data_IF_610968782016
#
_entry.id   IF_610968782016
#
_cell.length_a   1.000
_cell.length_b   1.000
_cell.length_c   1.000
_cell.angle_alpha   90.00
_cell.angle_beta   90.00
_cell.angle_gamma   90.00
#
_symmetry.space_group_name_H-M   'P 1'
#
loop_
_entity.id
_entity.type
_entity.pdbx_description
1 polymer ?
#
# COMPACT_ATOMS: atom_id res chain seq x y z
N UNK A 1 -4.25 12.59 -52.93
CA UNK A 1 -3.86 12.40 -51.72
C UNK A 1 -4.91 11.70 -50.54
N UNK A 2 -4.89 10.61 -50.00
CA UNK A 2 -6.05 9.54 -49.26
C UNK A 2 -6.06 10.23 -47.71
N UNK A 3 -6.62 10.57 -47.53
CA UNK A 3 -7.45 11.33 -45.81
C UNK A 3 -6.66 9.78 -45.14
N UNK A 4 -5.63 10.32 -44.20
CA UNK A 4 -5.42 9.60 -42.98
C UNK A 4 -6.36 8.94 -42.11
N UNK A 5 -7.18 8.12 -42.16
CA UNK A 5 -7.95 7.46 -40.75
C UNK A 5 -7.39 7.83 -39.53
N UNK A 6 -7.95 8.68 -38.71
CA UNK A 6 -7.29 8.83 -37.24
C UNK A 6 -8.36 7.65 -37.04
N UNK A 7 -8.63 6.59 -36.86
CA UNK A 7 -9.39 5.57 -35.91
C UNK A 7 -8.37 4.32 -35.58
N UNK A 8 -6.93 4.67 -34.86
CA UNK A 8 -6.83 3.59 -34.00
C UNK A 8 -6.89 3.52 -32.48
N UNK A 9 -8.12 3.23 -32.59
CA UNK A 9 -9.33 3.06 -31.15
C UNK A 9 -8.93 1.52 -30.95
N UNK A 10 -7.72 1.38 -29.91
CA UNK A 10 -7.13 0.07 -29.54
C UNK A 10 -8.75 -0.78 -29.05
N UNK A 11 -8.99 -1.27 -29.67
CA UNK A 11 -10.63 -2.37 -29.11
C UNK A 11 -9.68 -2.74 -27.75
N UNK A 12 -9.71 -2.62 -26.50
CA UNK A 12 -10.14 -3.17 -25.23
C UNK A 12 -10.60 -4.20 -25.08
N UNK A 13 -9.97 -5.31 -25.44
CA UNK A 13 -11.10 -6.72 -25.63
C UNK A 13 -11.82 -6.37 -23.94
N UNK A 14 -12.98 -7.06 -24.10
CA UNK A 14 -13.78 -7.00 -23.31
C UNK A 14 -13.65 -8.40 -22.70
N UNK A 15 -12.10 -9.14 -22.00
CA UNK A 15 -11.88 -10.44 -22.03
C UNK A 15 -12.94 -11.21 -20.88
N UNK A 16 -13.76 -10.14 -20.28
CA UNK A 16 -14.60 -10.51 -19.16
C UNK A 16 -15.67 -10.27 -19.41
N UNK A 17 -16.24 -10.27 -20.66
CA UNK A 17 -17.56 -9.92 -20.67
C UNK A 17 -18.38 -11.32 -20.95
N UNK A 18 -19.24 -10.85 -20.09
CA UNK A 18 -20.50 -11.94 -20.14
C UNK A 18 -20.33 -12.50 -18.70
N UNK A 19 -18.83 -12.62 -18.21
CA UNK A 19 -18.83 -13.26 -17.10
C UNK A 19 -19.43 -12.27 -15.75
N UNK A 20 -19.74 -13.27 -14.56
CA UNK A 20 -20.90 -12.54 -13.64
C UNK A 20 -19.20 -12.96 -12.08
N UNK A 21 -19.20 -12.22 -11.91
CA UNK A 21 -17.95 -12.10 -11.02
C UNK A 21 -18.47 -11.55 -9.33
N UNK A 22 -18.76 -12.34 -8.19
CA UNK A 22 -19.23 -11.63 -6.50
C UNK A 22 -17.89 -12.05 -5.84
N UNK A 23 -17.58 -10.72 -5.45
CA UNK A 23 -16.35 -10.55 -4.84
C UNK A 23 -16.23 -10.46 -3.14
N UNK A 24 -16.24 -11.65 -2.58
CA UNK A 24 -16.00 -11.47 -0.90
C UNK A 24 -14.92 -11.04 -0.29
N UNK A 25 -15.21 -10.24 0.55
CA UNK A 25 -13.90 -8.85 0.96
C UNK A 25 -13.98 -8.15 0.25
N UNK A 26 -15.14 -6.93 -0.45
CA UNK A 26 -14.81 -6.39 -1.77
C UNK A 26 -13.38 -5.02 -1.11
N UNK A 27 -13.58 -4.73 -0.21
CA UNK A 27 -13.27 -3.60 0.99
C UNK A 27 -12.11 -3.55 0.96
N UNK A 28 -11.16 -4.86 0.63
CA UNK A 28 -9.41 -5.23 0.98
C UNK A 28 -9.26 -3.94 0.05
N UNK A 29 -8.07 -3.25 0.08
CA UNK A 29 -7.12 -2.77 -0.87
C UNK A 29 -6.87 -3.69 -2.27
N UNK A 30 -6.07 -4.64 -2.05
CA UNK A 30 -6.36 -5.62 -3.54
C UNK A 30 -7.78 -6.07 -4.09
N UNK A 31 -8.45 -6.41 -3.24
CA UNK A 31 -10.15 -6.75 -3.87
C UNK A 31 -10.83 -5.52 -4.84
N UNK A 32 -10.87 -4.35 -3.84
CA UNK A 32 -11.27 -3.02 -4.62
C UNK A 32 -10.77 -3.13 -6.13
N UNK A 33 -9.27 -2.94 -6.14
CA UNK A 33 -8.69 -2.86 -7.35
C UNK A 33 -8.45 -4.26 -8.34
N UNK A 34 -9.32 -5.42 -7.77
CA UNK A 34 -9.09 -6.31 -9.17
C UNK A 34 -10.84 -6.03 -9.23
N UNK A 35 -11.74 -6.17 -8.43
CA UNK A 35 -13.02 -5.58 -9.05
C UNK A 35 -13.64 -4.75 -9.71
N UNK A 36 -13.07 -3.56 -9.63
CA UNK A 36 -12.52 -2.46 -10.74
C UNK A 36 -11.86 -2.84 -12.33
N UNK A 37 -11.15 -3.67 -12.27
CA UNK A 37 -10.13 -4.19 -13.31
C UNK A 37 -11.44 -5.05 -14.00
N UNK A 38 -12.11 -6.18 -13.18
CA UNK A 38 -12.27 -7.26 -13.94
C UNK A 38 -13.80 -6.37 -14.53
N UNK A 39 -14.85 -5.52 -13.58
CA UNK A 39 -15.28 -4.80 -14.41
C UNK A 39 -15.30 -4.00 -15.61
N UNK A 40 -14.02 -3.36 -15.47
CA UNK A 40 -13.70 -2.47 -16.98
C UNK A 40 -13.25 -3.27 -18.10
N UNK A 41 -13.08 -4.65 -17.73
CA UNK A 41 -12.73 -5.71 -18.63
C UNK A 41 -13.94 -6.45 -19.39
N UNK A 42 -15.12 -6.35 -18.71
CA UNK A 42 -16.49 -6.41 -19.38
C UNK A 42 -16.91 -7.47 -18.23
N UNK A 43 -16.84 -7.57 -17.02
CA UNK A 43 -17.43 -8.78 -16.07
C UNK A 43 -18.67 -7.54 -15.77
N UNK A 44 -19.76 -8.62 -14.97
CA UNK A 44 -20.66 -8.13 -14.50
C UNK A 44 -20.00 -8.44 -12.90
N UNK A 45 -19.93 -7.33 -12.21
CA UNK A 45 -19.60 -7.14 -10.60
C UNK A 45 -20.66 -7.06 -9.40
N UNK A 46 -20.12 -7.90 -8.36
CA UNK A 46 -20.89 -7.24 -7.24
C UNK A 46 -19.83 -8.29 -6.16
N UNK A 47 -20.50 -7.13 -5.09
CA UNK A 47 -19.20 -7.99 -3.53
C UNK A 47 -20.14 -8.02 -2.48
N UNK A 48 -18.89 -8.29 -1.22
CA UNK A 48 -19.82 -7.67 -0.13
C UNK A 48 -18.64 -7.40 0.47
N UNK A 49 -18.42 -7.26 1.76
CA UNK A 49 -17.89 -7.16 2.73
C UNK A 49 -18.32 -6.81 4.49
N UNK A 50 -17.81 -7.07 5.17
CA UNK A 50 -18.27 -7.34 7.07
C UNK A 50 -18.16 -5.73 7.41
N UNK A 51 -17.66 -4.71 6.81
CA UNK A 51 -18.13 -3.28 6.85
C UNK A 51 -17.53 -2.12 5.80
N UNK A 52 -17.73 -0.88 5.73
CA UNK A 52 -17.35 -0.22 4.71
C UNK A 52 -15.89 -0.18 5.23
N UNK A 53 -14.81 0.40 4.19
CA UNK A 53 -14.02 0.68 3.58
C UNK A 53 -13.64 1.94 2.93
N UNK A 54 -12.53 2.74 3.27
CA UNK A 54 -12.09 3.87 2.42
C UNK A 54 -11.54 2.88 0.80
N UNK A 55 -11.52 1.90 0.41
CA UNK A 55 -11.08 0.97 -0.90
C UNK A 55 -12.37 0.81 -1.46
N UNK A 56 -13.45 1.57 -0.50
CA UNK A 56 -14.98 1.53 -1.46
C UNK A 56 -15.33 2.65 -2.13
N UNK A 57 -14.80 4.06 -1.80
CA UNK A 57 -15.07 5.02 -2.69
C UNK A 57 -14.25 4.80 -3.73
N UNK A 58 -13.27 4.25 -4.00
CA UNK A 58 -12.75 4.13 -5.26
C UNK A 58 -13.71 2.84 -6.22
N UNK A 59 -14.51 2.17 -5.73
CA UNK A 59 -15.59 1.13 -6.66
C UNK A 59 -16.27 1.92 -7.31
N UNK A 60 -15.93 2.06 -8.53
CA UNK A 60 -16.89 2.76 -9.64
C UNK A 60 -17.89 2.25 -10.10
N UNK A 61 -19.28 2.00 -9.87
CA UNK A 61 -20.84 1.83 -9.84
C UNK A 61 -20.16 0.18 -9.56
N UNK A 62 -20.14 0.15 -8.71
CA UNK A 62 -20.08 -1.50 -7.61
C UNK A 62 -20.78 -0.98 -6.27
N UNK A 63 -22.12 -1.15 -5.47
CA UNK A 63 -22.34 -1.02 -4.41
C UNK A 63 -22.25 -2.49 -3.99
N UNK A 64 -21.41 -2.67 -3.02
CA UNK A 64 -21.32 -3.94 -2.25
C UNK A 64 -22.65 -4.17 -0.50
N UNK A 65 -22.76 -5.06 -0.89
CA UNK A 65 -23.72 -5.83 0.31
C UNK A 65 -22.77 -5.52 1.29
N UNK A 66 -23.24 -5.16 2.66
CA UNK A 66 -22.44 -5.15 3.90
C UNK A 66 -23.05 -5.80 5.14
N UNK A 67 -22.18 -6.03 6.02
CA UNK A 67 -22.24 -6.74 6.82
C UNK A 67 -23.06 -8.46 7.08
N UNK A 68 -23.51 -9.06 7.88
CA UNK A 68 -23.66 -10.28 8.01
C UNK A 68 -22.99 -11.31 7.22
N UNK A 69 -23.56 -12.34 6.12
CA UNK A 69 -23.03 -13.19 5.60
C UNK A 69 -23.07 -12.95 4.25
N UNK A 70 -21.93 -13.16 3.32
CA UNK A 70 -21.80 -13.03 2.15
C UNK A 70 -22.78 -13.97 1.49
N UNK A 71 -23.49 -13.44 0.12
CA UNK A 71 -24.92 -14.18 -0.41
C UNK A 71 -24.93 -13.95 -2.11
N UNK A 72 -23.65 -15.18 -2.24
CA UNK A 72 -23.47 -14.94 -3.91
C UNK A 72 -24.81 -15.01 -4.59
N UNK A 73 -25.37 -14.75 -5.99
CA UNK A 73 -26.01 -14.78 -6.37
C UNK A 73 -26.31 -16.11 -7.21
N UNK A 74 -26.90 -16.99 -7.36
CA UNK A 74 -26.74 -18.18 -8.25
C UNK A 74 -26.10 -18.17 -9.96
N UNK A 75 -25.35 -19.31 -9.65
CA UNK A 75 -24.90 -18.81 -11.42
C UNK A 75 -23.20 -17.75 -11.61
N UNK A 76 -22.99 -16.87 -10.10
CA UNK A 76 -21.98 -16.13 -10.25
C UNK A 76 -20.22 -16.96 -9.70
N UNK A 77 -19.62 -16.63 -10.33
CA UNK A 77 -18.20 -17.25 -9.95
C UNK A 77 -17.82 -16.08 -8.65
N UNK A 78 -17.64 -17.08 -8.11
CA UNK A 78 -17.37 -16.22 -6.00
C UNK A 78 -15.55 -15.82 -6.11
N UNK A 79 -15.35 -14.46 -5.60
CA UNK A 79 -14.04 -14.64 -5.96
C UNK A 79 -13.40 -13.90 -4.11
N UNK A 80 -12.89 -14.61 -3.79
CA UNK A 80 -12.80 -14.61 -1.92
C UNK A 80 -11.46 -14.09 -1.17
N UNK A 81 -11.69 -12.98 -0.88
CA UNK A 81 -10.01 -12.91 -0.03
C UNK A 81 -9.47 -13.85 0.90
N UNK A 82 -8.40 -13.70 0.94
CA UNK A 82 -7.45 -14.57 2.06
C UNK A 82 -8.27 -15.01 3.35
N UNK A 83 -9.01 -13.21 3.83
CA UNK A 83 -9.30 -13.42 5.53
C UNK A 83 -10.50 -13.89 5.42
N UNK A 84 -11.16 -14.41 4.08
CA UNK A 84 -13.10 -14.84 4.39
C UNK A 84 -13.02 -16.12 3.79
N UNK A 85 -11.92 -17.08 3.19
CA UNK A 85 -12.00 -18.79 2.98
C UNK A 85 -12.49 -19.38 3.69
N UNK A 86 -12.34 -18.96 4.91
CA UNK A 86 -13.19 -20.11 5.90
C UNK A 86 -15.14 -19.74 5.78
N UNK A 87 -15.24 -18.76 5.21
CA UNK A 87 -16.76 -18.47 5.27
C UNK A 87 -17.76 -18.69 4.37
N UNK A 88 -16.90 -19.17 3.02
CA UNK A 88 -17.23 -19.52 1.85
C UNK A 88 -16.05 -19.84 0.75
N UNK A 89 -17.04 -21.50 -0.20
CA UNK A 89 -15.86 -21.14 -1.19
C UNK A 89 -15.76 -20.81 -2.47
N UNK A 90 -14.47 -20.64 -3.14
CA UNK A 90 -14.78 -19.83 -4.65
C UNK A 90 -13.23 -19.85 -4.88
N UNK A 91 -12.70 -19.21 -5.96
CA UNK A 91 -11.69 -19.05 -6.66
C UNK A 91 -10.99 -17.82 -5.83
N UNK A 92 -9.77 -18.48 -4.68
CA UNK A 92 -8.72 -17.21 -4.08
C UNK A 92 -8.59 -16.13 -4.98
N UNK A 93 -8.35 -14.91 -4.43
CA UNK A 93 -7.94 -13.79 -4.91
C UNK A 93 -6.39 -14.17 -5.47
N UNK A 94 -5.45 -15.00 -5.31
CA UNK A 94 -4.72 -15.02 -5.38
C UNK A 94 -4.77 -15.50 -7.28
N UNK A 95 -5.31 -16.43 -7.17
CA UNK A 95 -5.97 -17.50 -8.50
C UNK A 95 -6.13 -16.14 -9.55
N UNK A 96 -7.18 -16.06 -9.21
CA UNK A 96 -7.90 -14.62 -9.56
C UNK A 96 -6.81 -13.45 -10.27
N UNK A 97 -5.73 -12.92 -9.76
CA UNK A 97 -4.88 -12.06 -9.75
C UNK A 97 -3.91 -12.82 -10.84
N UNK A 98 -3.86 -14.05 -10.43
CA UNK A 98 -2.43 -14.78 -11.61
C UNK A 98 -3.57 -14.82 -13.17
N UNK A 99 -4.68 -14.97 -12.88
CA UNK A 99 -5.56 -14.47 -14.52
C UNK A 99 -5.55 -13.37 -15.15
N UNK A 100 -5.51 -12.07 -14.52
CA UNK A 100 -5.27 -10.89 -14.75
C UNK A 100 -3.85 -10.63 -15.43
N UNK A 101 -2.90 -11.30 -14.19
CA UNK A 101 -1.11 -11.09 -14.91
C UNK A 101 -1.00 -11.64 -16.05
N UNK A 102 -1.44 -13.05 -16.52
CA UNK A 102 -1.66 -13.83 -17.18
C UNK A 102 -2.09 -13.65 -19.07
N UNK A 103 -2.98 -12.13 -18.60
CA UNK A 103 -3.47 -11.39 -19.71
C UNK A 103 -2.92 -10.96 -20.45
N UNK A 104 -1.42 -10.11 -20.23
CA UNK A 104 -1.08 -8.61 -20.98
C UNK A 104 0.16 -8.71 -20.37
N UNK A 105 1.41 -8.36 -20.65
CA UNK A 105 2.77 -8.07 -20.63
C UNK A 105 2.31 -7.27 -18.91
N UNK A 106 3.43 -7.86 -18.15
CA UNK A 106 3.15 -7.44 -16.70
C UNK A 106 4.36 -7.17 -15.96
N UNK A 107 4.82 -6.04 -15.02
CA UNK A 107 5.26 -6.10 -14.03
C UNK A 107 4.98 -6.33 -13.00
N UNK A 108 5.49 -6.88 -12.13
CA UNK A 108 5.31 -7.12 -10.62
C UNK A 108 6.04 -7.18 -9.32
N UNK A 109 5.52 -5.84 -8.75
CA UNK A 109 7.04 -5.46 -7.74
C UNK A 109 6.69 -6.54 -6.40
N UNK A 110 7.65 -7.28 -5.88
CA UNK A 110 7.47 -7.93 -4.67
C UNK A 110 8.62 -7.13 -3.96
N UNK A 111 8.77 -7.99 -2.19
CA UNK A 111 9.66 -7.36 -1.38
C UNK A 111 9.17 -7.03 -0.20
N UNK A 112 9.08 -6.50 0.93
CA UNK A 112 8.94 -6.42 2.13
C UNK A 112 8.16 -4.80 2.30
N UNK A 113 9.35 -3.65 1.82
CA UNK A 113 8.94 -2.43 2.11
C UNK A 113 8.93 -1.95 0.42
N UNK A 114 8.47 -0.36 0.23
CA UNK A 114 8.47 0.05 -0.83
C UNK A 114 7.61 -0.28 -2.07
N UNK A 115 6.76 -1.65 -1.88
CA UNK A 115 6.03 -2.47 -3.25
C UNK A 115 5.18 -1.29 -3.85
N UNK A 116 4.46 -0.63 -3.02
CA UNK A 116 3.34 0.28 -3.29
C UNK A 116 3.77 1.94 -3.85
N UNK A 117 5.23 2.30 -3.71
CA UNK A 117 5.47 3.35 -4.05
C UNK A 117 6.17 2.98 -5.54
N UNK A 118 6.87 1.94 -5.44
CA UNK A 118 8.20 1.70 -6.67
C UNK A 118 6.90 1.29 -8.00
N UNK A 119 5.89 0.43 -7.91
CA UNK A 119 4.15 0.02 -8.73
C UNK A 119 4.13 1.23 -8.91
N UNK A 120 4.02 2.33 -7.96
CA UNK A 120 3.04 3.98 -8.67
C UNK A 120 3.95 4.43 -9.20
N UNK A 121 5.17 4.66 -8.78
CA UNK A 121 6.08 5.11 -10.01
C UNK A 121 6.32 4.60 -11.22
N UNK A 122 6.38 3.37 -11.33
CA UNK A 122 5.95 2.59 -12.74
C UNK A 122 5.06 3.14 -12.77
N UNK A 123 3.56 2.47 -12.67
CA UNK A 123 2.47 2.81 -13.58
C UNK A 123 2.32 4.11 -13.61
N UNK A 124 2.65 5.47 -12.87
CA UNK A 124 2.30 6.75 -13.15
C UNK A 124 3.37 6.92 -14.41
N UNK A 125 4.89 6.62 -14.80
CA UNK A 125 5.56 7.08 -15.41
C UNK A 125 4.96 6.60 -17.31
N UNK A 126 4.63 5.22 -16.93
CA UNK A 126 4.40 4.78 -18.27
C UNK A 126 2.67 5.46 -18.63
N UNK A 127 2.35 5.90 -18.10
CA UNK A 127 0.87 6.55 -17.96
C UNK A 127 1.16 7.96 -18.67
N UNK A 128 2.37 8.84 -17.84
CA UNK A 128 2.54 9.95 -18.11
C UNK A 128 3.74 10.10 -19.54
N UNK A 129 4.05 8.77 -19.78
CA UNK A 129 4.78 8.55 -20.84
C UNK A 129 3.90 7.95 -22.45
N UNK A 130 2.61 7.96 -22.13
CA UNK A 130 1.64 8.25 -23.11
C UNK A 130 1.41 6.36 -23.48
N UNK A 131 2.10 5.35 -22.55
CA UNK A 131 2.51 4.09 -22.80
C UNK A 131 1.01 2.97 -22.39
N UNK A 132 -0.17 3.41 -21.93
CA UNK A 132 -1.28 3.18 -22.14
C UNK A 132 -1.55 2.13 -21.11
N UNK A 133 -0.73 2.40 -18.79
CA UNK A 133 -0.63 0.78 -18.14
C UNK A 133 -2.10 0.55 -17.77
N UNK A 134 -1.75 -0.57 -17.79
CA UNK A 134 -2.94 -0.64 -16.65
C UNK A 134 -2.10 -1.07 -15.58
N UNK A 135 -3.15 -0.94 -14.06
CA UNK A 135 -2.49 -1.41 -12.85
C UNK A 135 -3.32 -1.89 -11.85
N UNK A 136 -2.69 -3.14 -11.00
CA UNK A 136 -3.35 -2.99 -9.39
C UNK A 136 -2.58 -2.58 -8.53
N UNK A 137 -2.59 -2.01 -7.66
CA UNK A 137 -1.81 -1.55 -6.31
C UNK A 137 -2.50 -1.18 -5.13
N UNK A 138 -1.77 -1.91 -4.03
CA UNK A 138 -2.56 -2.07 -2.65
C UNK A 138 -2.81 -0.53 -2.11
N UNK A 139 -2.00 0.57 -2.42
CA UNK A 139 -2.44 1.82 -2.14
C UNK A 139 -3.33 2.58 -2.98
N UNK A 140 -3.76 3.56 -2.86
CA UNK A 140 -4.83 4.77 -4.00
C UNK A 140 -2.94 5.60 -4.68
N UNK A 141 -2.85 5.56 -5.82
CA UNK A 141 -1.93 6.71 -6.34
C UNK A 141 -3.08 7.80 -7.03
N UNK A 142 -2.94 9.23 -6.35
CA UNK A 142 -4.06 10.40 -6.49
C UNK A 142 -3.97 10.79 -7.98
N UNK A 143 -2.17 10.36 -8.28
CA UNK A 143 -2.37 11.06 -9.50
C UNK A 143 -2.81 10.43 -10.88
N UNK A 144 -2.95 8.62 -10.52
CA UNK A 144 -3.70 7.75 -11.32
C UNK A 144 -5.46 7.79 -11.55
N UNK A 145 -5.75 8.46 -9.85
CA UNK A 145 -7.07 8.55 -9.79
C UNK A 145 -7.44 7.22 -8.95
N UNK A 146 -6.22 6.63 -8.80
CA UNK A 146 -6.88 5.13 -7.66
C UNK A 146 -6.29 4.13 -7.58
N UNK A 147 -6.57 3.22 -7.46
CA UNK A 147 -5.47 2.38 -7.35
C UNK A 147 -5.74 1.02 -7.80
N UNK A 148 -6.41 0.89 -8.94
CA UNK A 148 -6.53 0.32 -9.87
C UNK A 148 -7.02 0.94 -11.51
N UNK A 149 -6.30 0.68 -12.82
CA UNK A 149 -7.17 0.99 -13.73
C UNK A 149 -6.82 -0.05 -15.41
N UNK A 150 -7.21 0.73 -16.43
CA UNK A 150 -7.46 -0.31 -17.25
C UNK A 150 -6.17 0.59 -18.31
N UNK A 151 -5.37 -0.27 -19.12
CA UNK A 151 -4.95 0.22 -20.40
C UNK A 151 -4.22 -1.11 -21.14
N UNK A 152 -4.12 -1.01 -22.53
CA UNK A 152 -3.41 -1.83 -23.27
C UNK A 152 -2.29 -2.22 -23.76
N UNK A 153 -1.21 -1.38 -22.55
CA UNK A 153 -0.07 -1.87 -22.62
C UNK A 153 0.81 -2.40 -21.29
N UNK A 154 1.55 -2.06 -20.55
CA UNK A 154 2.47 -2.95 -18.96
C UNK A 154 0.82 -3.24 -18.14
N UNK A 155 0.60 -3.77 -17.41
CA UNK A 155 0.35 -4.10 -16.56
C UNK A 155 1.11 -4.49 -15.39
N UNK A 156 1.07 -3.35 -14.09
CA UNK A 156 1.94 -3.07 -13.05
C UNK A 156 1.15 -3.73 -11.76
N UNK A 157 1.83 -4.37 -11.14
CA UNK A 157 1.17 -4.92 -10.14
C UNK A 157 1.65 -5.15 -8.95
N UNK A 158 1.30 -4.70 -7.95
CA UNK A 158 1.95 -5.05 -6.54
C UNK A 158 1.93 -6.47 -6.00
N UNK A 159 2.91 -7.28 -5.99
CA UNK A 159 2.72 -8.29 -5.08
C UNK A 159 2.41 -8.48 -3.93
N UNK A 160 2.30 -9.73 -3.64
CA UNK A 160 1.66 -9.74 -1.98
C UNK A 160 2.74 -10.73 -1.38
N UNK A 161 3.39 -11.23 -0.88
CA UNK A 161 4.20 -11.98 -0.35
C UNK A 161 3.83 -12.64 1.25
N UNK A 162 2.89 -12.21 1.82
CA UNK A 162 2.59 -12.31 3.43
C UNK A 162 1.84 -13.48 3.74
N UNK A 163 0.83 -14.16 2.31
CA UNK A 163 0.28 -15.19 1.95
C UNK A 163 0.72 -16.34 1.05
N UNK A 164 2.35 -15.98 0.33
CA UNK A 164 2.81 -16.41 -0.27
C UNK A 164 1.66 -16.13 -2.27
N UNK A 165 1.00 -15.43 -2.04
CA UNK A 165 0.25 -15.35 -3.30
C UNK A 165 1.19 -14.85 -4.48
N UNK A 166 2.09 -14.03 -4.01
CA UNK A 166 2.71 -13.47 -5.24
C UNK A 166 3.66 -14.99 -6.03
N UNK A 167 3.77 -15.86 -5.28
CA UNK A 167 4.25 -17.18 -6.07
C UNK A 167 3.29 -17.60 -7.26
N UNK A 168 2.65 -17.51 -7.40
CA UNK A 168 1.84 -17.47 -8.42
C UNK A 168 1.57 -16.86 -9.64
N UNK A 169 1.98 -15.73 -9.47
CA UNK A 169 1.84 -14.53 -10.43
C UNK A 169 3.24 -14.86 -11.66
N UNK A 170 3.43 -14.77 -12.88
CA UNK A 170 4.68 -14.96 -14.06
C UNK A 170 4.26 -13.73 -15.03
N UNK A 171 5.35 -12.95 -14.22
CA UNK A 171 5.30 -11.51 -14.60
C UNK A 171 6.32 -11.47 -15.84
N UNK A 172 6.21 -10.76 -16.58
CA UNK A 172 7.66 -10.90 -17.79
C UNK A 172 8.82 -9.72 -17.06
N UNK A 173 8.45 -9.12 -16.36
CA UNK A 173 9.48 -8.48 -15.68
C UNK A 173 9.03 -8.99 -13.65
N UNK A 174 9.94 -8.77 -13.21
CA UNK A 174 9.93 -9.22 -11.98
C UNK A 174 10.91 -8.12 -10.90
N UNK A 175 10.10 -7.41 -10.12
CA UNK A 175 11.21 -6.54 -9.12
C UNK A 175 11.09 -6.40 -8.07
N UNK A 176 12.27 -6.87 -7.19
CA UNK A 176 11.98 -7.04 -6.09
C UNK A 176 12.95 -5.70 -5.07
N UNK A 177 12.16 -5.28 -4.07
CA UNK A 177 12.47 -3.94 -3.87
C UNK A 177 13.55 -3.74 -2.47
N UNK A 178 12.96 -5.07 -1.43
CA UNK A 178 13.94 -5.34 -0.41
C UNK A 178 13.69 -7.04 0.15
N UNK A 179 14.45 -7.15 0.74
CA UNK A 179 13.83 -8.60 1.49
C UNK A 179 14.06 -8.71 3.19
N UNK A 180 13.06 -8.52 3.81
CA UNK A 180 13.09 -8.80 5.26
C UNK A 180 12.03 -8.95 5.72
N UNK A 181 12.34 -10.27 6.83
CA UNK A 181 10.78 -11.10 7.62
C UNK A 181 9.84 -9.93 8.40
N UNK A 182 9.16 -9.79 7.61
CA UNK A 182 8.45 -8.92 8.76
C UNK A 182 6.94 -10.07 8.81
N UNK A 183 6.64 -11.37 8.18
CA UNK A 183 5.64 -12.12 8.34
C UNK A 183 5.75 -13.44 9.00
N UNK A 184 6.18 -13.54 10.28
CA UNK A 184 6.48 -14.67 11.15
C UNK A 184 5.90 -15.68 10.94
N UNK A 185 4.45 -15.65 10.75
CA UNK A 185 3.16 -16.60 10.37
C UNK A 185 3.63 -17.37 9.17
N UNK A 186 4.42 -16.69 8.85
CA UNK A 186 4.23 -17.79 6.96
C UNK A 186 5.78 -18.28 6.65
N UNK A 187 6.44 -17.38 7.43
CA UNK A 187 8.18 -17.82 7.05
C UNK A 187 8.58 -17.85 8.41
N UNK A 188 9.89 -19.31 8.11
CA UNK A 188 10.39 -19.09 9.97
C UNK A 188 11.49 -18.72 9.51
N UNK A 189 12.25 -18.31 8.41
CA UNK A 189 13.35 -17.55 8.40
C UNK A 189 13.12 -16.82 7.42
N UNK A 190 14.36 -15.33 7.30
CA UNK A 190 14.56 -14.39 6.05
C UNK A 190 15.28 -15.17 5.14
N UNK A 191 15.78 -16.62 5.75
CA UNK A 191 16.63 -17.14 4.59
C UNK A 191 15.96 -17.69 3.72
N UNK A 192 14.14 -18.13 4.22
CA UNK A 192 12.95 -18.81 3.64
C UNK A 192 12.47 -18.39 2.63
N UNK A 193 11.98 -16.92 3.12
CA UNK A 193 11.44 -15.41 2.21
C UNK A 193 12.37 -15.26 0.90
N UNK A 194 13.60 -15.37 1.42
CA UNK A 194 14.36 -15.23 0.23
C UNK A 194 14.42 -15.99 -0.65
N UNK A 195 14.46 -17.29 -0.31
CA UNK A 195 14.62 -18.37 -1.12
C UNK A 195 13.35 -18.18 -2.41
N UNK A 196 12.38 -18.36 -1.51
CA UNK A 196 11.05 -18.06 -1.94
C UNK A 196 10.79 -16.42 -3.46
N UNK A 197 11.70 -15.53 -2.58
CA UNK A 197 11.36 -14.14 -3.59
C UNK A 197 11.96 -14.76 -4.71
N UNK A 198 13.01 -15.09 -4.72
CA UNK A 198 14.50 -15.13 -5.71
C UNK A 198 14.26 -16.60 -6.66
N UNK A 199 13.29 -17.44 -6.27
CA UNK A 199 12.84 -18.49 -7.03
C UNK A 199 11.66 -17.93 -7.66
N UNK A 200 10.63 -17.29 -7.24
CA UNK A 200 9.90 -16.41 -7.57
C UNK A 200 10.13 -15.73 -8.94
N UNK A 201 11.06 -14.53 -8.53
CA UNK A 201 11.78 -13.81 -9.56
C UNK A 201 12.71 -14.55 -10.30
N UNK A 202 12.92 -15.34 -10.61
CA UNK A 202 13.67 -16.23 -11.34
C UNK A 202 13.13 -17.08 -12.37
N UNK A 203 11.61 -16.68 -12.58
CA UNK A 203 10.59 -17.36 -13.26
C UNK A 203 10.35 -16.62 -14.19
N UNK A 204 10.51 -15.05 -14.50
CA UNK A 204 10.63 -14.29 -14.94
C UNK A 204 11.47 -13.99 -16.13
N UNK A 205 11.22 -13.40 -17.24
CA UNK A 205 11.85 -12.78 -18.59
C UNK A 205 13.44 -11.89 -17.79
N UNK A 206 12.93 -10.76 -16.83
CA UNK A 206 13.79 -10.40 -16.61
C UNK A 206 13.52 -10.03 -14.82
N UNK A 207 14.97 -9.36 -14.42
CA UNK A 207 14.51 -9.47 -12.42
C UNK A 207 15.34 -8.13 -12.23
N UNK A 208 14.74 -7.49 -11.44
CA UNK A 208 15.10 -6.31 -11.15
C UNK A 208 15.53 -6.42 -9.69
N UNK A 209 16.70 -6.26 -9.05
CA UNK A 209 16.98 -6.57 -7.82
C UNK A 209 17.66 -4.87 -6.84
N UNK A 210 16.92 -4.31 -6.37
CA UNK A 210 16.51 -3.24 -5.82
C UNK A 210 18.14 -2.94 -4.96
N UNK A 211 18.06 -3.72 -4.18
CA UNK A 211 19.61 -3.27 -3.58
C UNK A 211 21.33 -3.67 -4.27
N UNK A 212 20.63 -4.01 -5.95
CA UNK A 212 22.11 -4.22 -6.88
C UNK A 212 22.10 -2.74 -7.16
N UNK A 213 21.17 -2.12 -6.97
CA UNK A 213 20.79 -0.74 -7.70
C UNK A 213 21.82 0.95 -6.70
N UNK A 214 22.21 1.39 -7.48
CA UNK A 214 22.63 2.95 -6.78
C UNK A 214 21.16 3.46 -6.12
N UNK A 215 20.95 4.10 -5.12
CA UNK A 215 19.76 5.38 -5.53
C UNK A 215 20.01 6.27 -6.40
N UNK A 216 18.71 6.56 -6.96
CA UNK A 216 18.86 7.85 -7.77
C UNK A 216 18.60 8.88 -7.44
N UNK A 217 20.20 9.42 -8.25
CA UNK A 217 20.40 10.67 -7.85
C UNK A 217 19.77 12.03 -8.45
N UNK A 218 17.98 11.88 -8.61
CA UNK A 218 17.41 12.63 -8.72
C UNK A 218 16.48 13.41 -7.35
N UNK A 219 16.04 15.00 -7.59
CA UNK A 219 15.21 15.56 -7.02
C UNK A 219 13.73 15.17 -7.26
N UNK A 220 13.28 14.01 -6.41
CA UNK A 220 12.31 13.59 -5.86
C UNK A 220 10.72 14.47 -5.26
N UNK A 221 9.58 15.16 -5.85
CA UNK A 221 8.94 15.45 -5.18
C UNK A 221 8.62 14.30 -3.87
N UNK A 222 8.85 13.05 -4.06
CA UNK A 222 8.54 11.73 -2.31
C UNK A 222 9.91 12.04 -1.98
N UNK A 223 9.86 12.72 -1.09
CA UNK A 223 11.43 12.52 -0.04
C UNK A 223 11.77 11.25 0.67
N UNK A 224 13.04 11.32 0.86
CA UNK A 224 13.67 9.93 2.08
C UNK A 224 14.89 9.39 0.97
N UNK A 225 15.55 8.88 1.24
CA UNK A 225 16.56 7.85 0.43
C UNK A 225 16.01 6.62 -0.02
N UNK A 226 15.28 6.44 0.69
CA UNK A 226 14.56 4.50 0.19
C UNK A 226 13.33 5.11 -0.39
N UNK A 227 13.17 6.30 -1.26
CA UNK A 227 12.41 6.73 -2.02
C UNK A 227 13.42 6.65 -3.41
N UNK A 228 14.52 7.15 -3.56
CA UNK A 228 15.53 6.91 -4.20
C UNK A 228 16.06 5.62 -4.56
N UNK A 229 15.90 4.74 -3.44
CA UNK A 229 15.59 3.45 -4.13
C UNK A 229 14.94 2.64 -4.78
N UNK A 230 13.47 3.01 -4.18
CA UNK A 230 12.12 2.50 -5.21
C UNK A 230 12.42 3.22 -6.43
N UNK A 231 12.65 4.39 -6.86
CA UNK A 231 13.11 5.38 -7.98
C UNK A 231 14.13 4.63 -8.96
N UNK A 232 15.38 4.33 -8.19
CA UNK A 232 16.13 3.46 -9.45
C UNK A 232 15.50 1.91 -9.35
N UNK A 233 15.09 1.43 -8.70
CA UNK A 233 14.00 -0.16 -8.86
C UNK A 233 13.20 0.52 -9.95
N UNK A 234 12.60 1.49 -9.94
CA UNK A 234 11.41 1.70 -10.90
C UNK A 234 12.15 1.77 -12.34
N UNK A 235 12.96 2.95 -12.09
CA UNK A 235 13.93 3.22 -13.47
C UNK A 235 14.35 1.62 -14.22
N UNK A 236 14.90 1.11 -13.37
CA UNK A 236 15.48 -0.40 -13.96
C UNK A 236 14.61 -1.10 -14.60
N UNK A 237 13.40 -1.13 -13.71
CA UNK A 237 11.78 -1.94 -14.44
C UNK A 237 11.42 -0.92 -16.10
N UNK A 238 11.69 0.08 -16.26
CA UNK A 238 10.73 1.30 -17.26
C UNK A 238 11.67 0.88 -18.12
N UNK A 239 12.76 0.93 -18.13
CA UNK A 239 13.95 0.71 -19.24
C UNK A 239 13.75 -0.95 -19.76
N UNK A 240 13.77 -2.20 -18.99
CA UNK A 240 13.22 -3.72 -19.81
C UNK A 240 11.62 -2.84 -20.25
N UNK A 241 11.15 -2.05 -19.52
CA UNK A 241 10.02 -2.04 -20.25
C UNK A 241 9.79 -0.89 -21.57
N UNK A 242 10.96 -1.01 -21.80
CA UNK A 242 10.95 0.09 -23.46
C UNK A 242 11.29 1.52 -23.03
N UNK A 243 11.00 2.25 -21.91
CA UNK A 243 11.17 3.76 -21.74
C UNK A 243 12.33 3.95 -21.42
N UNK A 244 12.59 4.78 -22.90
CA UNK A 244 13.95 5.83 -22.40
C UNK A 244 14.30 6.49 -21.20
N UNK A 245 15.66 5.87 -20.44
CA UNK A 245 15.95 6.56 -19.31
C UNK A 245 15.38 8.01 -19.16
N UNK A 246 15.79 8.78 -20.21
CA UNK A 246 15.48 10.08 -19.65
C UNK A 246 14.27 11.15 -19.89
N UNK A 247 13.50 10.12 -20.53
CA UNK A 247 11.95 10.01 -20.60
C UNK A 247 11.65 9.56 -19.04
N UNK A 248 11.86 8.74 -18.23
CA UNK A 248 11.65 8.18 -17.22
C UNK A 248 12.30 9.04 -16.16
N UNK A 249 13.10 9.30 -16.41
CA UNK A 249 13.64 10.24 -15.21
C UNK A 249 13.28 11.63 -15.15
N UNK A 250 12.72 12.26 -16.27
CA UNK A 250 11.84 13.10 -16.58
C UNK A 250 10.55 13.23 -15.64
N UNK A 251 9.73 12.13 -16.19
CA UNK A 251 8.71 11.93 -15.50
C UNK A 251 8.50 11.52 -14.03
N UNK A 252 9.36 10.54 -13.88
CA UNK A 252 9.38 10.27 -12.22
C UNK A 252 9.50 11.28 -11.12
N UNK A 253 10.12 12.30 -11.18
CA UNK A 253 10.71 13.31 -10.45
C UNK A 253 9.22 14.25 -9.93
N UNK A 254 7.74 14.19 -11.41
CA UNK A 254 6.81 14.10 -10.89
C UNK A 254 5.60 13.49 -9.40
N UNK A 255 6.08 12.78 -9.47
CA UNK A 255 5.75 11.45 -9.01
C UNK A 255 5.27 12.14 -7.16
N UNK A 256 4.41 12.54 -6.67
CA UNK A 256 3.65 12.99 -5.52
C UNK A 256 3.84 11.75 -4.85
N UNK A 257 3.50 10.39 -4.80
CA UNK A 257 3.23 9.14 -4.20
C UNK A 257 1.93 8.82 -4.08
N UNK A 258 1.85 7.51 -3.40
CA UNK A 258 0.75 6.71 -2.49
C UNK A 258 0.27 7.38 -1.54
N UNK A 259 -1.41 7.44 -1.53
CA UNK A 259 -1.90 7.68 -0.21
C UNK A 259 -1.34 6.80 0.95
N UNK A 260 -1.43 7.36 2.10
CA UNK A 260 -0.67 6.85 3.69
C UNK A 260 0.29 6.24 2.84
N UNK A 261 1.39 7.10 2.48
CA UNK A 261 2.76 6.39 2.19
C UNK A 261 3.44 8.30 2.44
N UNK A 262 3.90 8.51 3.77
CA UNK A 262 4.36 9.95 4.12
C UNK A 262 2.92 10.73 3.71
N UNK A 263 2.24 10.72 3.59
CA UNK A 263 0.94 11.38 2.78
C UNK A 263 0.97 12.65 3.39
N UNK A 264 0.92 14.04 2.76
CA UNK A 264 0.90 15.45 3.47
C UNK A 264 -1.04 15.78 3.79
N UNK A 265 -1.26 15.54 4.67
CA UNK A 265 -2.56 15.71 5.17
C UNK A 265 -3.17 17.29 5.15
N UNK A 266 -1.93 17.88 5.63
CA UNK A 266 -2.60 19.61 5.64
C UNK A 266 -1.49 19.68 6.53
N UNK A 267 -1.42 21.49 6.51
CA UNK A 267 -0.45 22.36 7.41
C UNK A 267 -1.92 23.45 8.10
N UNK A 268 -1.79 23.11 9.42
CA UNK A 268 -2.65 24.49 9.89
C UNK A 268 -1.64 25.19 11.29
N UNK A 269 -2.29 26.21 11.63
CA UNK A 269 -0.75 26.76 12.43
C UNK A 269 0.28 27.24 12.49
N UNK A 270 1.18 26.27 11.53
CA UNK A 270 2.47 26.11 11.23
C UNK A 270 3.15 24.90 11.27
N UNK A 271 1.88 24.09 11.68
CA UNK A 271 1.88 22.36 12.18
C UNK A 271 1.39 21.68 11.15
N UNK A 272 2.68 20.65 10.47
CA UNK A 272 2.31 19.87 9.30
C UNK A 272 1.74 18.70 9.35
N UNK A 273 0.81 18.36 9.30
CA UNK A 273 0.74 16.84 9.37
C UNK A 273 0.58 15.57 8.45
N UNK A 274 1.02 14.81 8.83
CA UNK A 274 1.48 13.52 7.63
C UNK A 274 0.63 12.06 8.38
N UNK A 275 -0.16 11.02 7.04
CA UNK A 275 0.03 9.98 7.57
C UNK A 275 0.24 8.88 6.67
N UNK A 276 1.20 7.87 7.84
CA UNK A 276 1.91 6.50 7.31
C UNK A 276 1.32 5.45 7.63
N UNK A 277 1.22 4.37 6.52
CA UNK A 277 0.72 3.08 6.40
C UNK A 277 2.04 2.17 7.43
N UNK A 278 2.81 2.56 7.78
CA UNK A 278 3.89 1.92 8.30
C UNK A 278 3.57 1.34 9.98
N UNK A 279 4.06 -0.05 9.79
CA UNK A 279 3.43 -0.79 11.21
C UNK A 279 4.63 -1.84 11.55
N UNK A 280 5.59 -1.19 11.33
CA UNK A 280 6.82 -1.94 11.59
C UNK A 280 7.76 -1.48 12.01
N UNK A 281 8.66 -2.07 12.68
CA UNK A 281 9.61 -0.56 12.88
C UNK A 281 10.53 -0.07 12.11
N UNK A 282 11.16 -0.43 11.10
CA UNK A 282 11.94 -0.68 10.26
C UNK A 282 11.39 0.78 9.33
N UNK A 283 9.63 0.43 8.88
CA UNK A 283 9.17 1.69 8.28
C UNK A 283 8.67 2.31 9.12
N UNK A 284 8.51 2.75 10.46
CA UNK A 284 8.67 3.87 11.38
C UNK A 284 9.88 4.68 11.92
N UNK A 285 11.11 3.86 11.57
CA UNK A 285 12.13 4.63 11.68
C UNK A 285 12.37 5.13 10.34
N UNK A 286 12.64 5.11 8.98
CA UNK A 286 12.28 5.56 7.96
C UNK A 286 11.57 6.54 7.72
N UNK A 287 10.51 6.78 8.20
CA UNK A 287 9.47 7.90 8.03
C UNK A 287 9.76 9.02 9.06
N UNK A 288 10.31 8.70 10.62
CA UNK A 288 10.17 9.60 11.02
C UNK A 288 11.89 9.94 10.74
N UNK A 289 12.95 9.37 10.47
CA UNK A 289 13.63 10.00 9.84
C UNK A 289 13.74 11.10 8.59
N UNK A 290 12.67 10.72 7.97
CA UNK A 290 12.45 11.62 6.57
C UNK A 290 11.73 13.10 7.29
N UNK A 291 10.60 12.58 8.33
CA UNK A 291 10.00 13.42 9.14
C UNK A 291 10.71 14.75 9.76
N UNK A 292 11.81 13.95 10.36
CA UNK A 292 12.98 15.06 10.91
C UNK A 292 13.37 15.59 9.98
N UNK A 293 14.03 15.40 8.98
CA UNK A 293 14.51 16.84 7.92
C UNK A 293 13.36 17.92 7.83
N UNK A 294 11.73 17.74 8.06
CA UNK A 294 11.08 18.66 7.71
C UNK A 294 10.29 19.29 9.01
N UNK A 295 11.37 18.61 9.97
CA UNK A 295 10.95 19.20 11.37
C UNK A 295 11.47 20.45 11.86
N UNK A 296 11.23 22.03 11.90
CA UNK A 296 11.47 23.22 12.86
C UNK A 296 11.89 22.96 14.45
N UNK A 297 10.40 22.25 14.75
CA UNK A 297 9.67 22.24 16.46
C UNK A 297 9.71 20.83 16.79
N UNK A 298 9.02 20.38 17.68
CA UNK A 298 8.75 18.84 17.84
C UNK A 298 8.47 17.77 16.73
N UNK A 299 8.94 16.75 16.67
CA UNK A 299 8.35 15.53 15.98
C UNK A 299 7.45 14.43 16.83
N UNK A 300 5.96 14.38 16.39
CA UNK A 300 5.12 13.94 17.42
C UNK A 300 4.63 12.53 16.21
N UNK A 301 4.87 11.70 17.02
CA UNK A 301 4.60 9.80 16.18
C UNK A 301 3.03 10.08 17.20
N UNK A 302 2.09 9.50 16.08
CA UNK A 302 1.04 8.77 16.56
C UNK A 302 0.63 7.31 16.05
N UNK A 303 1.35 6.14 16.59
CA UNK A 303 0.81 4.37 16.24
C UNK A 303 0.31 3.91 16.59
N UNK A 304 -0.93 3.08 16.13
CA UNK A 304 -1.74 2.28 15.42
C UNK A 304 -0.91 1.22 15.63
N UNK A 305 -0.70 0.42 16.91
CA UNK A 305 -0.34 -1.38 16.80
C UNK A 305 -1.93 -2.02 15.94
N UNK A 306 -0.98 -2.86 15.14
CA UNK A 306 -2.23 -3.69 14.47
C UNK A 306 -1.76 -4.83 14.28
N UNK A 307 -2.52 -6.21 14.85
CA UNK A 307 -2.40 -7.40 14.98
C UNK A 307 -1.77 -7.66 16.32
N UNK A 308 -2.43 -8.46 17.25
CA UNK A 308 -2.12 -8.55 18.52
C UNK A 308 -0.86 -9.53 18.61
N UNK A 309 -0.68 -10.48 17.71
CA UNK A 309 0.89 -10.83 17.95
C UNK A 309 1.88 -10.36 17.30
N UNK A 310 2.06 -9.88 16.29
CA UNK A 310 3.17 -8.86 16.22
C UNK A 310 3.32 -7.37 17.29
N UNK A 311 2.25 -7.06 17.79
CA UNK A 311 3.02 -6.16 19.28
C UNK A 311 3.27 -6.63 20.17
N UNK A 312 3.07 -8.38 20.08
CA UNK A 312 3.56 -8.98 21.27
C UNK A 312 4.95 -8.95 21.32
N UNK A 313 5.63 -9.66 20.03
CA UNK A 313 6.79 -10.00 19.23
C UNK A 313 7.40 -8.70 19.49
N UNK A 314 7.18 -7.50 18.46
CA UNK A 314 7.82 -6.73 18.35
C UNK A 314 7.71 -5.18 19.14
N UNK A 315 7.20 -5.19 20.62
CA UNK A 315 6.84 -4.02 21.00
C UNK A 315 8.00 -3.09 21.58
N UNK A 316 9.12 -4.13 21.87
CA UNK A 316 10.60 -2.93 21.74
C UNK A 316 11.49 -2.25 21.16
N UNK A 317 11.21 -3.01 19.84
CA UNK A 317 11.87 -2.62 18.39
C UNK A 317 10.57 -1.25 17.97
N UNK A 318 9.57 -1.33 17.85
CA UNK A 318 8.29 -0.36 17.44
C UNK A 318 8.42 0.38 18.44
N UNK A 319 8.86 0.74 20.03
CA UNK A 319 8.87 1.85 21.23
C UNK A 319 10.54 2.62 21.12
N UNK A 320 11.45 1.17 20.63
CA UNK A 320 12.95 1.99 19.67
C UNK A 320 13.03 2.81 18.94
N UNK A 321 12.13 2.41 17.94
CA UNK A 321 11.91 3.30 16.41
C UNK A 321 11.16 4.50 16.62
N UNK A 322 9.76 4.24 17.55
CA UNK A 322 9.42 5.65 18.13
C UNK A 322 10.17 6.76 18.78
N UNK A 323 11.03 6.23 19.05
CA UNK A 323 12.53 6.86 20.13
C UNK A 323 12.94 8.12 19.20
N UNK A 324 12.85 7.84 17.73
CA UNK A 324 13.05 9.00 16.64
C UNK A 324 12.16 10.29 16.94
N UNK A 325 11.13 10.08 17.54
CA UNK A 325 10.58 11.03 17.96
C UNK A 325 10.68 11.61 18.94
N UNK A 326 10.01 13.12 19.25
CA UNK A 326 9.85 14.19 20.51
C UNK A 326 9.08 13.54 21.66
N UNK A 327 7.95 13.28 20.99
CA UNK A 327 6.83 12.67 21.55
C UNK A 327 5.79 11.66 20.80
N UNK A 328 5.54 10.77 21.55
CA UNK A 328 4.89 9.42 20.63
C UNK A 328 3.63 8.63 21.87
N UNK A 329 2.68 9.00 20.41
CA UNK A 329 1.16 8.68 21.48
C UNK A 329 1.16 7.40 21.04
N UNK A 330 0.38 5.91 21.52
CA UNK A 330 0.01 5.17 21.38
C UNK A 330 -1.15 4.88 22.01
N UNK A 331 -1.89 3.72 20.83
CA UNK A 331 -3.41 3.88 20.92
C UNK A 331 -3.29 2.20 21.70
N UNK A 332 -5.10 1.90 21.12
CA UNK A 332 -5.07 0.48 21.34
C UNK A 332 -5.11 -0.32 20.02
N UNK A 333 -4.56 -1.70 20.17
CA UNK A 333 -4.45 -2.24 19.23
C UNK A 333 -5.59 -2.36 18.69
N UNK A 334 -5.76 -2.54 17.01
CA UNK A 334 -6.80 -2.39 15.95
C UNK A 334 -6.74 -3.96 15.18
N UNK A 335 -7.27 -4.31 14.02
CA UNK A 335 -7.67 -5.32 13.11
C UNK A 335 -7.60 -6.72 14.17
N UNK A 336 -7.83 -6.98 15.12
CA UNK A 336 -7.92 -8.37 15.63
C UNK A 336 -8.74 -9.32 14.74
N UNK A 337 -7.94 -10.14 14.09
CA UNK A 337 -8.34 -11.75 13.49
C UNK A 337 -7.87 -12.29 15.19
N UNK A 338 -7.26 -11.97 15.80
CA UNK A 338 -6.88 -12.96 16.45
C UNK A 338 -7.40 -12.45 18.27
N UNK A 339 -7.95 -13.85 18.69
CA UNK A 339 -8.82 -13.66 20.18
C UNK A 339 -7.69 -12.15 21.07
N UNK A 340 -8.48 -11.88 21.90
CA UNK A 340 -7.35 -10.87 23.30
C UNK A 340 -6.75 -11.42 23.74
N UNK A 341 -5.48 -11.77 23.63
CA UNK A 341 -4.76 -11.73 24.90
C UNK A 341 -4.54 -10.96 26.10
N UNK A 342 -4.29 -12.01 27.25
CA UNK A 342 -4.14 -11.06 28.46
C UNK A 342 -2.93 -10.44 28.90
N UNK A 343 -2.74 -9.11 29.01
CA UNK A 343 -1.22 -8.55 29.51
C UNK A 343 -0.86 -7.83 27.45
N UNK A 344 -1.63 -8.11 27.28
CA UNK A 344 -1.25 -7.65 25.48
C UNK A 344 -2.09 -6.63 25.19
N UNK A 345 -2.05 -5.26 24.61
CA UNK A 345 -2.47 -3.91 24.50
C UNK A 345 -1.34 -3.06 23.88
N UNK A 346 -1.62 -1.79 23.29
CA UNK A 346 -0.65 -1.02 22.79
C UNK A 346 -0.20 -0.56 23.72
N UNK A 347 -0.43 -0.87 25.20
CA UNK A 347 0.61 -0.09 25.83
C UNK A 347 1.75 -0.99 26.21
N UNK A 348 1.69 -2.03 25.61
CA UNK A 348 3.36 -2.97 25.72
C UNK A 348 4.22 -1.94 24.89
N UNK A 349 3.79 -1.43 23.57
CA UNK A 349 4.68 -0.23 22.85
C UNK A 349 5.48 0.54 23.75
N UNK A 350 4.43 1.20 24.46
CA UNK A 350 4.27 2.67 25.31
C UNK A 350 5.32 2.46 26.29
N UNK A 351 5.22 1.59 26.72
CA UNK A 351 5.83 0.87 28.34
C UNK A 351 7.52 0.65 27.75
N UNK A 352 7.55 0.69 25.95
CA UNK A 352 8.77 0.52 25.82
C UNK A 352 9.50 1.79 24.90
N UNK A 353 9.33 2.67 25.13
CA UNK A 353 9.17 4.33 25.11
C UNK A 353 10.58 4.03 25.57
N UNK A 354 12.03 4.63 24.98
CA UNK A 354 12.44 5.45 25.68
C UNK A 354 12.28 6.87 26.59
N UNK A 355 13.16 6.24 27.68
CA UNK A 355 12.80 7.88 28.71
C UNK A 355 12.73 9.54 28.01
N UNK A 356 13.64 9.38 26.83
CA UNK A 356 13.51 11.13 26.60
C UNK A 356 12.32 11.51 26.00
N UNK A 357 11.28 10.21 25.20
CA UNK A 357 10.29 10.50 24.23
C UNK A 357 9.31 10.62 25.50
N UNK A 358 8.38 12.44 25.03
CA UNK A 358 7.44 11.86 25.76
C UNK A 358 6.08 10.81 25.35
N UNK A 359 5.61 10.21 26.34
CA UNK A 359 4.86 9.21 25.80
C UNK A 359 3.58 9.50 26.09
N UNK A 360 2.57 8.99 25.58
CA UNK A 360 0.95 9.38 25.40
C UNK A 360 0.18 8.16 25.56
N UNK A 361 -1.11 7.93 26.38
CA UNK A 361 -1.71 6.99 26.33
C UNK A 361 -3.10 7.34 25.86
N UNK A 362 -3.13 6.98 24.20
CA UNK A 362 -4.74 7.59 23.75
C UNK A 362 -5.42 6.61 23.01
N UNK A 363 -6.33 5.42 23.95
CA UNK A 363 -6.57 4.48 23.82
C UNK A 363 -7.72 4.35 22.60
N UNK A 364 -8.48 5.32 22.10
CA UNK A 364 -9.32 5.48 20.82
C UNK A 364 -8.56 6.67 19.54
N UNK A 365 -9.29 6.65 19.07
CA UNK A 365 -8.87 7.68 17.79
C UNK A 365 -9.12 9.05 18.47
N UNK A 366 -10.03 9.44 18.69
CA UNK A 366 -10.52 10.40 19.66
C UNK A 366 -9.65 11.07 20.62
N UNK A 367 -9.32 10.21 21.70
CA UNK A 367 -8.19 10.64 22.59
C UNK A 367 -6.79 10.46 22.02
N UNK A 368 -6.59 10.22 21.57
CA UNK A 368 -5.22 10.28 20.22
C UNK A 368 -5.44 11.40 19.64
N UNK A 369 -5.84 11.99 18.86
CA UNK A 369 -6.10 13.61 18.23
C UNK A 369 -6.60 14.70 19.53
N UNK A 370 -6.67 14.07 20.61
CA UNK A 370 -7.24 15.16 21.96
C UNK A 370 -5.51 15.03 22.34
N UNK A 371 -4.61 14.54 22.42
CA UNK A 371 -3.55 15.03 22.92
C UNK A 371 -2.60 15.07 21.76
N UNK A 372 -2.91 14.81 20.63
CA UNK A 372 -2.02 15.75 19.59
C UNK A 372 -2.19 17.20 19.60
N UNK A 373 -3.67 17.45 19.64
CA UNK A 373 -4.42 19.02 19.66
C UNK A 373 -3.78 19.70 21.17
N UNK A 374 -3.73 18.70 22.53
CA UNK A 374 -2.94 19.74 23.58
C UNK A 374 -1.46 19.70 23.58
N UNK A 375 -0.49 18.98 22.54
CA UNK A 375 0.69 18.93 22.64
C UNK A 375 1.20 19.68 21.27
N UNK A 376 0.72 19.50 20.49
CA UNK A 376 1.11 20.38 19.30
C UNK A 376 1.29 21.95 19.23
N UNK A 377 2.64 22.48 19.19
CA UNK A 377 2.94 24.15 18.39
C UNK A 377 3.05 24.43 17.03
N UNK A 378 3.07 25.51 16.79
CA UNK A 378 3.92 25.81 16.04
C UNK A 378 5.10 25.52 15.25
N UNK A 379 5.24 25.28 14.52
CA UNK A 379 6.50 24.65 14.09
C UNK A 379 6.98 23.25 14.09
N UNK A 380 5.85 22.14 14.57
CA UNK A 380 5.89 21.21 14.67
C UNK A 380 5.37 20.22 13.80
N UNK A 381 6.21 18.80 13.70
CA UNK A 381 5.74 17.68 12.52
C UNK A 381 5.00 17.02 13.42
N UNK A 382 3.28 16.11 12.72
CA UNK A 382 2.67 15.55 13.32
C UNK A 382 2.74 13.91 12.50
N UNK A 383 3.26 12.87 12.87
CA UNK A 383 3.03 11.81 11.57
C UNK A 383 1.43 10.31 12.37
N UNK A 384 0.96 9.76 11.40
CA UNK A 384 0.41 9.20 12.10
C UNK A 384 0.23 7.73 11.36
N UNK A 385 0.32 6.43 12.00
CA UNK A 385 1.16 5.39 11.54
C UNK A 385 0.23 4.46 11.91
N UNK A 386 -0.21 3.59 10.83
CA UNK A 386 -0.49 2.44 11.39
C UNK A 386 -1.08 1.40 10.25
N UNK A 387 -1.60 0.52 9.59
CA UNK A 387 -2.59 -0.12 8.64
C UNK A 387 -4.11 0.08 9.23
N UNK A 388 -4.75 0.56 10.52
CA UNK A 388 -5.73 0.32 10.40
C UNK A 388 -6.51 2.16 10.04
N UNK A 389 -7.19 2.79 11.20
CA UNK A 389 -7.55 4.21 10.41
C UNK A 389 -6.91 5.10 11.18
N UNK A 390 -5.32 5.65 11.80
CA UNK A 390 -4.89 6.59 12.13
C UNK A 390 -4.78 7.61 11.10
N UNK A 391 -5.59 7.79 9.99
CA UNK A 391 -5.33 8.62 9.02
C UNK A 391 -6.98 9.97 9.75
N UNK A 392 -7.41 8.63 10.38
CA UNK A 392 -8.88 10.08 10.44
C UNK A 392 -8.35 10.38 12.21
N UNK A 393 -7.29 9.94 12.70
CA UNK A 393 -6.89 11.24 13.76
C UNK A 393 -6.42 12.13 12.79
N UNK A 394 -5.42 11.89 11.80
CA UNK A 394 -4.23 13.29 11.17
C UNK A 394 -5.74 14.08 10.52
N UNK A 395 -6.77 13.61 9.99
CA UNK A 395 -7.87 14.68 9.48
C UNK A 395 -8.33 15.52 10.84
N UNK A 396 -8.72 15.03 11.81
CA UNK A 396 -9.20 15.48 12.71
C UNK A 396 -8.00 16.46 13.66
N UNK A 397 -6.89 15.57 13.34
CA UNK A 397 -6.08 16.79 14.49
C UNK A 397 -5.76 18.41 13.09
N UNK A 398 -5.85 18.34 11.84
CA UNK A 398 -6.00 19.23 10.75
C UNK A 398 -7.17 19.70 11.31
N UNK A 399 -8.42 19.20 11.74
CA UNK A 399 -9.86 20.27 11.18
C UNK A 399 -9.64 20.58 12.71
N UNK A 400 -9.23 20.44 13.73
CA UNK A 400 -9.08 20.78 15.35
C UNK A 400 -7.96 21.95 15.57
N UNK A 401 -7.11 22.07 14.73
CA UNK A 401 -5.96 22.93 14.82
C UNK A 401 -6.48 24.50 14.41
N UNK A 402 -5.91 25.63 15.41
CA UNK A 402 -6.65 26.39 14.63
C UNK A 402 -6.23 27.22 13.98
N UNK A 403 -6.95 28.34 12.94
CA UNK A 403 -6.55 28.58 11.47
C UNK A 403 -5.51 29.24 11.40
#
# INVERSE_FOLDING_TARGET
MPEADANTGVKHTRRFEGRRLYFVGIGGSGMSAYANMARALGAEVRGWDVRETIFMDSLDGIDPDLGGEPRPPTGWEVIVSTAHLHRIEGTPRAAFLAELVAAQPAIVVGGAHGKTTTAGMIAFVLAETGRDPAWIIGGIIPQLGGNAGIGAGWLVVEGDESDRSIGALAPQIAVLTNIELDHHATYASESELRAFLEEWAGRAQDTVRSWELEPAGLDLAVPGDHNRQNAAAALAALELAGVPRTEAEAAIVRFTGAGRRFEHIGTRNDIAVYDDYGHNPTELEVTLRTARERTRGALIAVYQPHVIERTRQLHRELGEALGLADAAIVTEITGARDAPRDGVSGKLVLDALPSHVRGGWGPSLEDAATLVLAWARPGDVVVTFGVGEPWKIARAVVEGLPA
#
